data_IF_932400847702
#
_entry.id   IF_932400847702
#
_cell.length_a   1.000
_cell.length_b   1.000
_cell.length_c   1.000
_cell.angle_alpha   90.00
_cell.angle_beta   90.00
_cell.angle_gamma   90.00
#
_symmetry.space_group_name_H-M   'P 1'
#
loop_
_entity.id
_entity.type
_entity.pdbx_description
1 polymer ?
#
# COMPACT_ATOMS: atom_id res chain seq x y z
N UNK A 1 33.13 -16.38 33.58
CA UNK A 1 33.81 -15.67 32.41
C UNK A 1 33.78 -16.58 31.27
N UNK A 2 32.73 -16.32 30.22
CA UNK A 2 32.35 -16.92 28.75
C UNK A 2 30.98 -16.47 28.56
N UNK A 3 31.40 -15.22 28.09
CA UNK A 3 29.95 -14.71 27.13
C UNK A 3 30.15 -15.36 25.73
N UNK A 4 29.35 -16.15 25.46
CA UNK A 4 29.24 -16.69 24.16
C UNK A 4 28.22 -15.29 23.38
N UNK A 5 29.62 -14.50 22.92
CA UNK A 5 28.55 -13.53 22.10
C UNK A 5 27.87 -14.30 20.88
N UNK A 6 26.85 -13.91 21.26
CA UNK A 6 25.71 -14.40 20.07
C UNK A 6 26.43 -13.78 18.58
N UNK A 7 27.05 -15.28 17.53
CA UNK A 7 27.89 -15.09 16.67
C UNK A 7 26.97 -14.49 15.50
N UNK A 8 26.59 -13.24 15.42
CA UNK A 8 25.49 -12.70 14.33
C UNK A 8 26.15 -13.56 13.21
N UNK A 9 25.73 -14.63 12.62
CA UNK A 9 26.22 -14.95 11.62
C UNK A 9 25.69 -14.09 10.16
N UNK A 10 26.47 -13.75 9.30
CA UNK A 10 25.50 -12.97 8.31
C UNK A 10 24.91 -13.51 7.38
N UNK A 11 23.89 -13.29 6.89
CA UNK A 11 22.81 -14.30 6.30
C UNK A 11 22.52 -13.29 4.84
N UNK A 12 23.02 -13.91 3.82
CA UNK A 12 22.68 -13.50 2.42
C UNK A 12 21.18 -14.01 1.70
N UNK A 13 20.01 -12.85 1.82
CA UNK A 13 19.12 -13.45 1.28
C UNK A 13 18.85 -13.19 -0.18
N UNK A 14 18.38 -14.65 -1.08
CA UNK A 14 17.84 -14.28 -2.32
C UNK A 14 16.37 -14.63 -2.87
N UNK A 15 15.26 -13.62 -3.03
CA UNK A 15 14.65 -13.77 -3.16
C UNK A 15 14.11 -13.60 -4.51
N UNK A 16 12.94 -14.62 -4.55
CA UNK A 16 12.19 -14.79 -5.98
C UNK A 16 10.62 -15.09 -5.83
N UNK A 17 9.73 -14.52 -6.79
CA UNK A 17 8.56 -14.60 -6.74
C UNK A 17 8.61 -16.20 -7.86
N UNK A 18 8.25 -17.42 -7.44
CA UNK A 18 7.64 -18.44 -8.89
C UNK A 18 6.76 -18.26 -9.03
N UNK A 19 5.61 -17.80 -9.26
CA UNK A 19 4.48 -17.52 -9.71
C UNK A 19 4.84 -15.85 -10.96
N UNK A 20 6.10 -15.23 -10.69
CA UNK A 20 6.14 -14.34 -11.53
C UNK A 20 6.95 -14.74 -12.94
N UNK A 21 7.02 -16.06 -12.50
CA UNK A 21 8.42 -16.60 -14.03
C UNK A 21 7.72 -17.88 -14.27
N UNK A 22 7.86 -18.18 -15.78
CA UNK A 22 7.33 -19.32 -16.00
C UNK A 22 7.97 -20.44 -15.93
N UNK A 23 7.31 -21.79 -15.58
CA UNK A 23 8.36 -23.33 -15.10
C UNK A 23 9.65 -22.94 -15.47
N UNK A 24 10.00 -22.85 -17.08
CA UNK A 24 11.08 -22.85 -17.53
C UNK A 24 12.10 -21.82 -16.93
N UNK A 25 11.52 -20.41 -17.34
CA UNK A 25 12.35 -19.52 -16.61
C UNK A 25 12.77 -19.76 -15.12
N UNK A 26 12.46 -20.49 -14.22
CA UNK A 26 11.84 -20.90 -12.92
C UNK A 26 13.34 -21.95 -12.57
N UNK A 27 13.49 -22.62 -13.80
CA UNK A 27 14.20 -24.21 -13.35
C UNK A 27 15.61 -24.53 -14.91
N UNK A 28 14.60 -23.83 -15.72
CA UNK A 28 15.83 -24.13 -16.87
C UNK A 28 14.76 -24.43 -18.04
N UNK A 29 15.24 -24.25 -19.46
CA UNK A 29 14.00 -25.04 -20.39
C UNK A 29 15.26 -25.07 -21.38
N UNK A 30 15.34 -26.48 -22.51
CA UNK A 30 15.57 -26.62 -24.03
C UNK A 30 14.80 -25.63 -24.80
N UNK A 31 15.49 -24.91 -25.64
CA UNK A 31 14.46 -24.11 -26.96
C UNK A 31 14.21 -25.59 -27.81
N UNK A 32 13.37 -25.69 -27.94
CA UNK A 32 12.59 -26.31 -29.02
C UNK A 32 12.88 -26.27 -30.41
N UNK A 33 13.33 -24.87 -30.90
CA UNK A 33 14.37 -24.57 -32.21
C UNK A 33 15.72 -25.21 -32.32
N UNK A 34 16.65 -24.79 -31.60
CA UNK A 34 17.91 -24.72 -31.22
C UNK A 34 18.48 -26.08 -30.35
N UNK A 35 17.44 -26.81 -29.86
CA UNK A 35 17.88 -27.63 -28.82
C UNK A 35 18.98 -27.39 -27.98
N UNK A 36 19.44 -26.10 -27.73
CA UNK A 36 20.01 -25.68 -26.73
C UNK A 36 19.74 -25.18 -25.19
N UNK A 37 20.37 -25.69 -24.04
CA UNK A 37 19.53 -25.47 -22.64
C UNK A 37 19.70 -24.21 -22.30
N UNK A 38 19.00 -23.29 -21.97
CA UNK A 38 18.75 -22.00 -21.31
C UNK A 38 18.20 -22.68 -19.51
N UNK A 39 19.08 -22.04 -18.40
CA UNK A 39 19.08 -21.78 -17.72
C UNK A 39 18.22 -21.04 -16.55
N UNK A 40 17.49 -21.88 -15.80
CA UNK A 40 16.39 -20.96 -14.92
C UNK A 40 16.82 -20.27 -13.60
N UNK A 41 16.55 -19.02 -13.29
CA UNK A 41 16.46 -18.43 -11.92
C UNK A 41 16.99 -18.93 -10.97
N UNK A 42 16.17 -19.85 -10.65
CA UNK A 42 16.59 -20.38 -9.30
C UNK A 42 17.34 -21.38 -9.44
N UNK A 43 17.81 -21.68 -10.60
CA UNK A 43 18.94 -22.67 -10.78
C UNK A 43 20.40 -22.04 -10.78
N UNK A 44 20.90 -20.79 -10.97
CA UNK A 44 21.46 -19.81 -11.19
C UNK A 44 21.23 -19.30 -9.64
N UNK A 45 20.44 -18.78 -8.99
CA UNK A 45 20.66 -18.48 -7.47
C UNK A 45 21.03 -19.49 -6.61
N UNK A 46 20.92 -20.60 -7.05
CA UNK A 46 21.13 -21.99 -6.41
C UNK A 46 23.06 -22.13 -6.40
N UNK A 47 23.07 -22.16 -7.81
CA UNK A 47 24.52 -22.47 -7.79
C UNK A 47 25.67 -21.07 -7.67
N UNK A 48 25.32 -20.02 -7.76
CA UNK A 48 25.70 -18.97 -6.67
C UNK A 48 26.07 -18.83 -5.35
N UNK A 49 25.06 -19.80 -4.84
CA UNK A 49 25.14 -19.82 -3.34
C UNK A 49 26.02 -20.80 -3.17
N UNK A 50 26.17 -22.25 -3.51
CA UNK A 50 26.82 -23.26 -3.69
C UNK A 50 28.52 -23.06 -3.59
N UNK A 51 28.72 -21.91 -4.74
CA UNK A 51 29.96 -21.31 -4.89
C UNK A 51 30.61 -20.91 -3.97
N UNK A 52 29.37 -19.89 -3.55
CA UNK A 52 30.33 -19.09 -2.54
C UNK A 52 30.61 -19.96 -0.77
N UNK A 53 32.03 -19.73 -0.72
CA UNK A 53 32.38 -20.67 0.21
C UNK A 53 32.69 -19.61 1.62
N UNK A 54 32.42 -18.79 1.52
CA UNK A 54 32.36 -17.97 2.94
C UNK A 54 31.61 -18.52 4.19
N UNK A 55 31.95 -17.98 5.33
CA UNK A 55 31.11 -19.04 6.39
C UNK A 55 29.81 -18.46 6.86
N UNK A 56 29.13 -17.45 6.02
CA UNK A 56 27.82 -16.84 5.77
C UNK A 56 26.57 -18.04 5.73
N UNK A 57 25.55 -17.48 6.05
CA UNK A 57 24.39 -17.92 5.73
C UNK A 57 23.64 -17.51 4.34
N UNK A 58 23.71 -18.72 3.40
CA UNK A 58 22.65 -18.48 1.75
C UNK A 58 21.04 -18.66 2.13
N UNK A 59 20.24 -17.75 2.20
CA UNK A 59 18.57 -18.14 2.32
C UNK A 59 17.92 -17.98 0.67
N UNK A 60 17.65 -18.84 0.30
CA UNK A 60 16.97 -18.90 -1.14
C UNK A 60 15.45 -18.78 -0.66
N UNK A 61 14.84 -17.66 -1.06
CA UNK A 61 13.80 -17.05 -0.27
C UNK A 61 12.55 -17.15 -2.00
N UNK A 62 11.85 -18.33 -1.31
CA UNK A 62 10.55 -18.08 -2.32
C UNK A 62 9.09 -17.51 -2.03
N UNK A 63 9.09 -16.02 -2.30
CA UNK A 63 8.17 -15.56 -1.81
C UNK A 63 6.99 -15.18 -3.22
N UNK A 64 5.73 -16.46 -2.52
CA UNK A 64 4.51 -16.27 -3.61
C UNK A 64 3.86 -17.81 -3.22
N UNK A 65 2.53 -18.08 -3.62
CA UNK A 65 1.74 -18.68 -4.00
C UNK A 65 2.26 -19.94 -4.24
N UNK A 66 2.09 -21.46 -3.54
CA UNK A 66 2.86 -22.63 -3.77
C UNK A 66 1.51 -23.18 -4.86
N UNK A 67 2.15 -23.54 -5.89
CA UNK A 67 1.43 -24.49 -7.08
C UNK A 67 2.33 -25.69 -6.96
N UNK A 68 0.87 -26.95 -7.46
CA UNK A 68 1.51 -28.19 -7.22
C UNK A 68 2.53 -28.50 -8.31
N UNK A 69 2.64 -27.86 -9.70
CA UNK A 69 3.24 -28.21 -10.94
C UNK A 69 4.77 -27.72 -10.03
N UNK A 70 4.86 -26.57 -9.54
CA UNK A 70 6.54 -26.19 -9.58
C UNK A 70 6.82 -26.41 -8.35
N UNK A 71 6.50 -27.05 -7.65
CA UNK A 71 6.58 -27.83 -5.51
C UNK A 71 7.27 -28.97 -6.21
N UNK A 72 6.50 -29.73 -7.12
CA UNK A 72 7.14 -31.23 -7.45
C UNK A 72 8.25 -31.07 -8.24
N UNK A 73 8.59 -30.41 -8.95
CA UNK A 73 10.41 -30.26 -9.15
C UNK A 73 11.59 -30.13 -7.67
N UNK A 74 10.67 -30.17 -7.13
CA UNK A 74 11.49 -29.30 -5.67
C UNK A 74 11.76 -30.99 -4.55
N UNK A 75 10.63 -31.96 -5.10
CA UNK A 75 10.72 -32.77 -3.57
C UNK A 75 12.10 -33.41 -3.95
N UNK A 76 12.71 -33.32 -4.54
CA UNK A 76 14.64 -34.20 -4.49
C UNK A 76 15.31 -33.04 -3.68
N UNK A 77 15.29 -31.93 -3.61
CA UNK A 77 16.04 -30.64 -2.90
C UNK A 77 15.00 -30.48 -1.36
N UNK A 78 13.76 -31.21 -1.28
CA UNK A 78 13.49 -30.79 0.13
C UNK A 78 13.98 -31.88 1.00
N UNK A 79 13.93 -33.08 0.47
CA UNK A 79 14.29 -34.43 0.94
C UNK A 79 14.96 -34.59 1.74
N UNK A 80 15.86 -35.48 2.48
CA UNK A 80 17.21 -35.72 3.15
C UNK A 80 18.36 -35.62 1.86
N UNK A 81 18.10 -36.11 0.65
CA UNK A 81 19.00 -35.81 -0.59
C UNK A 81 19.46 -34.56 -0.59
N UNK A 82 18.95 -33.54 -0.60
CA UNK A 82 19.50 -31.71 -0.31
C UNK A 82 19.90 -31.83 -1.94
N UNK A 83 19.59 -32.39 -2.96
CA UNK A 83 19.92 -32.43 -4.55
C UNK A 83 18.77 -31.45 -5.48
N UNK A 84 19.04 -30.41 -6.05
CA UNK A 84 18.11 -30.24 -7.30
C UNK A 84 18.38 -31.18 -7.88
N UNK A 85 17.90 -31.41 -9.23
CA UNK A 85 17.91 -32.12 -10.12
C UNK A 85 17.27 -31.36 -10.83
N UNK A 86 18.02 -30.58 -12.18
CA UNK A 86 17.57 -30.10 -13.16
C UNK A 86 16.88 -31.09 -14.54
N UNK A 87 16.12 -30.96 -15.52
CA UNK A 87 15.63 -31.33 -16.83
C UNK A 87 17.00 -31.27 -17.49
N UNK A 88 17.96 -30.65 -17.71
CA UNK A 88 19.42 -30.68 -18.46
C UNK A 88 19.92 -31.90 -17.59
N UNK A 89 19.67 -32.80 -16.76
CA UNK A 89 20.59 -33.44 -16.28
C UNK A 89 21.43 -33.53 -14.96
N UNK A 90 21.71 -31.70 -15.00
CA UNK A 90 22.32 -31.39 -13.71
C UNK A 90 21.87 -31.97 -12.78
N UNK A 91 22.53 -31.98 -11.66
CA UNK A 91 22.47 -32.48 -10.25
C UNK A 91 23.13 -31.03 -9.05
N UNK A 92 22.63 -30.38 -8.77
CA UNK A 92 23.06 -29.18 -7.84
C UNK A 92 22.79 -29.78 -6.08
N UNK A 93 23.83 -30.12 -5.45
CA UNK A 93 23.60 -30.40 -4.12
C UNK A 93 24.14 -29.42 -3.10
N UNK A 94 23.24 -29.15 -2.38
CA UNK A 94 23.12 -28.27 -1.29
C UNK A 94 24.14 -27.86 -0.10
N UNK A 95 24.76 -27.14 0.67
CA UNK A 95 25.17 -27.47 1.44
C UNK A 95 24.78 -27.53 2.57
N UNK A 96 24.91 -27.33 3.82
CA UNK A 96 24.61 -27.21 5.08
C UNK A 96 24.24 -25.27 5.38
N UNK A 97 25.09 -24.62 4.36
CA UNK A 97 25.14 -23.25 4.79
C UNK A 97 23.73 -22.58 4.01
N UNK A 98 23.10 -23.36 3.19
CA UNK A 98 21.86 -22.82 2.12
C UNK A 98 20.96 -23.26 3.21
N UNK A 99 19.90 -22.53 3.00
CA UNK A 99 18.59 -22.60 3.59
C UNK A 99 17.80 -22.23 2.51
N UNK A 100 16.87 -23.29 1.98
CA UNK A 100 15.54 -22.89 1.33
C UNK A 100 14.46 -22.51 1.88
N UNK A 101 13.94 -21.52 1.71
CA UNK A 101 12.49 -20.50 2.62
C UNK A 101 11.53 -20.93 1.68
N UNK A 102 10.36 -20.85 2.55
CA UNK A 102 8.80 -20.67 1.34
C UNK A 102 8.35 -19.57 2.43
N UNK A 103 7.93 -17.89 1.60
CA UNK A 103 6.91 -17.56 2.20
C UNK A 103 5.62 -17.55 1.62
N UNK A 104 4.46 -18.07 1.72
CA UNK A 104 3.51 -18.51 1.36
C UNK A 104 2.42 -18.25 2.02
N UNK A 105 0.92 -18.09 1.54
CA UNK A 105 -0.28 -17.78 1.90
C UNK A 105 -1.08 -18.46 2.79
N UNK A 106 -0.79 -19.70 2.19
CA UNK A 106 -1.54 -21.20 2.12
C UNK A 106 -0.91 -22.61 1.49
N UNK A 107 -1.12 -23.18 2.19
CA UNK A 107 -0.55 -24.39 1.52
C UNK A 107 -1.86 -25.48 0.78
N UNK A 108 -2.82 -25.16 0.25
CA UNK A 108 -4.19 -25.54 0.04
C UNK A 108 -3.94 -26.01 -0.93
N UNK A 109 -3.09 -26.21 -2.15
CA UNK A 109 -2.74 -26.70 -2.94
C UNK A 109 -1.57 -27.69 -3.20
N UNK A 110 -0.66 -27.88 -1.85
CA UNK A 110 0.42 -28.75 -1.31
C UNK A 110 -0.15 -29.82 -1.08
N UNK A 111 0.99 -30.98 -1.61
CA UNK A 111 0.24 -32.69 -1.14
C UNK A 111 0.86 -32.45 0.44
N UNK A 112 0.11 -33.34 1.26
CA UNK A 112 1.08 -33.75 2.26
C UNK A 112 2.40 -34.53 2.48
N UNK A 113 2.74 -34.83 1.11
CA UNK A 113 4.13 -36.13 1.32
C UNK A 113 5.17 -34.30 0.57
N UNK A 114 4.54 -33.04 0.40
CA UNK A 114 5.60 -32.41 0.50
C UNK A 114 5.49 -31.46 1.92
N UNK A 115 4.34 -31.48 2.19
CA UNK A 115 4.76 -30.88 3.57
C UNK A 115 5.33 -31.26 4.78
N UNK A 116 5.45 -32.61 4.61
CA UNK A 116 6.34 -33.44 5.71
C UNK A 116 7.50 -33.03 5.08
N UNK A 117 8.05 -32.54 4.61
CA UNK A 117 9.35 -32.78 4.07
C UNK A 117 10.09 -31.18 5.00
N UNK A 118 9.36 -30.19 5.12
CA UNK A 118 9.69 -29.24 5.19
C UNK A 118 9.10 -27.96 6.78
N UNK A 119 9.77 -28.01 7.29
CA UNK A 119 9.75 -27.21 9.19
C UNK A 119 8.87 -26.31 8.86
N UNK A 120 7.96 -26.78 9.44
CA UNK A 120 6.79 -25.59 9.51
C UNK A 120 6.55 -24.47 10.55
N UNK A 121 6.51 -22.80 10.46
CA UNK A 121 6.50 -22.05 11.16
C UNK A 121 5.11 -21.41 10.67
N UNK A 122 4.16 -21.44 11.59
CA UNK A 122 2.96 -20.80 11.49
C UNK A 122 2.87 -19.46 12.50
N UNK A 123 3.15 -18.42 11.41
CA UNK A 123 2.62 -17.00 11.97
C UNK A 123 0.96 -17.01 12.13
N UNK A 124 0.56 -16.70 13.24
CA UNK A 124 -0.50 -16.21 13.21
C UNK A 124 -0.79 -14.59 13.11
N UNK A 125 -1.34 -14.01 12.20
CA UNK A 125 -1.69 -12.89 11.77
C UNK A 125 -2.30 -11.72 13.09
N UNK A 126 -2.92 -12.31 13.78
CA UNK A 126 -4.03 -11.93 15.14
C UNK A 126 -2.98 -11.91 15.99
N UNK A 127 -1.86 -12.31 16.25
CA UNK A 127 -0.64 -12.37 16.95
C UNK A 127 0.79 -10.83 17.48
N UNK A 128 0.59 -10.60 15.52
CA UNK A 128 1.39 -9.18 15.79
C UNK A 128 0.27 -7.99 16.15
N UNK A 129 -1.04 -8.24 15.76
CA UNK A 129 -2.00 -7.57 15.73
C UNK A 129 -1.64 -5.83 14.77
N UNK A 130 -2.22 -4.65 14.95
CA UNK A 130 -1.86 -3.40 14.61
C UNK A 130 -1.09 -2.43 15.06
N UNK A 131 -0.68 -2.51 16.48
CA UNK A 131 0.20 -1.80 17.40
C UNK A 131 1.86 -1.73 16.97
N UNK A 132 2.23 -2.78 16.54
CA UNK A 132 3.57 -3.06 15.95
C UNK A 132 3.86 -1.99 14.51
N UNK A 133 3.17 -2.20 13.15
CA UNK A 133 2.66 -0.80 12.51
C UNK A 133 2.71 0.90 12.67
N UNK A 134 1.35 1.08 13.79
CA UNK A 134 1.50 2.35 14.54
C UNK A 134 2.94 2.71 14.97
N UNK A 135 3.41 1.88 16.10
CA UNK A 135 4.43 2.39 16.76
C UNK A 135 5.83 2.77 15.76
N UNK A 136 5.78 1.59 15.24
CA UNK A 136 7.06 2.25 14.30
C UNK A 136 7.07 3.10 12.88
N UNK A 137 5.73 3.68 12.69
CA UNK A 137 5.78 4.75 11.70
C UNK A 137 5.80 5.50 12.68
N UNK A 138 5.34 5.88 13.74
CA UNK A 138 5.84 6.98 14.69
C UNK A 138 7.53 7.31 15.47
N UNK A 139 7.88 6.12 15.53
CA UNK A 139 9.33 6.48 15.13
C UNK A 139 10.01 6.59 14.63
N UNK A 140 9.64 5.97 13.01
CA UNK A 140 10.00 6.85 12.06
C UNK A 140 9.39 8.42 11.42
N UNK A 141 9.08 8.91 12.14
CA UNK A 141 8.39 10.30 11.86
C UNK A 141 9.88 11.10 12.08
N UNK A 142 10.08 12.22 11.48
CA UNK A 142 11.17 13.43 11.92
C UNK A 142 11.60 13.77 12.82
N UNK A 143 12.39 14.12 13.19
CA UNK A 143 12.98 15.12 14.24
C UNK A 143 12.16 16.47 13.97
N UNK A 144 11.60 16.87 13.44
CA UNK A 144 10.25 18.10 13.33
C UNK A 144 9.17 17.90 13.96
N UNK A 145 8.97 16.91 14.44
CA UNK A 145 7.71 16.23 15.10
C UNK A 145 8.07 16.20 16.98
N UNK A 146 7.65 17.21 17.79
CA UNK A 146 8.21 17.02 19.33
C UNK A 146 7.50 15.58 19.93
N UNK A 147 7.96 15.26 21.03
CA UNK A 147 7.64 14.57 21.67
C UNK A 147 6.07 14.34 22.12
N UNK A 148 5.66 15.96 22.22
CA UNK A 148 4.09 15.84 22.77
C UNK A 148 3.49 15.67 21.31
N UNK A 149 3.86 15.63 20.00
CA UNK A 149 2.94 15.50 18.73
C UNK A 149 3.16 14.32 18.69
N UNK A 150 3.89 13.19 18.80
CA UNK A 150 3.99 12.03 18.39
C UNK A 150 3.42 10.97 19.47
N UNK A 151 3.23 11.66 20.93
CA UNK A 151 2.32 11.16 21.65
C UNK A 151 0.81 11.37 21.54
N UNK A 152 0.19 13.03 20.84
CA UNK A 152 -0.78 13.13 20.75
C UNK A 152 -1.53 12.22 19.09
N UNK A 153 -0.67 11.80 17.96
CA UNK A 153 -0.86 10.66 17.24
C UNK A 153 -0.94 9.57 17.47
N UNK A 154 -0.27 9.22 18.50
CA UNK A 154 -0.38 7.55 19.08
C UNK A 154 -1.43 7.49 19.55
N UNK A 155 -1.83 8.42 20.35
CA UNK A 155 -3.63 8.45 21.59
C UNK A 155 -4.42 7.84 19.99
N UNK A 156 -4.17 9.07 19.40
CA UNK A 156 -5.39 9.27 18.26
C UNK A 156 -5.58 7.46 17.30
N UNK A 157 -4.21 7.19 17.02
CA UNK A 157 -4.13 5.56 16.24
C UNK A 157 -4.63 4.54 17.26
N UNK A 158 -4.55 4.81 18.21
CA UNK A 158 -4.66 3.48 19.31
C UNK A 158 -5.95 3.42 19.42
N UNK A 159 -6.79 5.04 20.22
CA UNK A 159 -8.01 5.25 20.22
C UNK A 159 -9.11 4.93 18.74
N UNK A 160 -8.98 5.01 17.50
CA UNK A 160 -9.68 4.63 16.30
C UNK A 160 -9.12 3.78 15.09
N UNK A 161 -7.57 3.95 14.93
CA UNK A 161 -7.59 2.61 13.85
C UNK A 161 -8.28 1.27 14.54
N UNK A 162 -7.69 0.70 15.23
CA UNK A 162 -8.19 -0.79 15.71
C UNK A 162 -9.64 -0.89 15.71
N UNK A 163 -10.66 -0.13 16.12
CA UNK A 163 -12.16 0.06 16.86
C UNK A 163 -12.65 0.32 14.87
N UNK A 164 -12.27 1.24 14.38
CA UNK A 164 -12.46 1.62 12.70
C UNK A 164 -12.97 0.27 11.56
N UNK A 165 -11.37 -0.57 12.11
CA UNK A 165 -11.22 -1.70 11.35
C UNK A 165 -12.24 -2.62 11.89
N UNK A 166 -12.26 -2.70 13.37
CA UNK A 166 -13.54 -3.60 13.29
C UNK A 166 -14.51 -3.57 13.16
N UNK A 167 -14.94 -1.97 12.98
CA UNK A 167 -16.67 -1.78 13.11
C UNK A 167 -16.52 -1.97 11.42
N UNK A 168 -15.87 -1.80 10.54
CA UNK A 168 -16.00 -2.04 9.52
C UNK A 168 -16.18 -3.41 8.75
N UNK A 169 -15.15 -4.02 9.52
CA UNK A 169 -15.11 -6.08 9.20
C UNK A 169 -16.94 -6.89 9.75
N UNK A 170 -17.58 -5.81 10.65
CA UNK A 170 -18.66 -5.81 11.20
C UNK A 170 -19.80 -5.56 10.92
N UNK A 171 -20.47 -4.77 10.20
CA UNK A 171 -20.80 -3.78 10.34
C UNK A 171 -21.41 -3.13 8.21
N UNK A 172 -20.17 -3.34 8.15
CA UNK A 172 -20.20 -2.85 6.23
C UNK A 172 -19.61 -3.77 5.69
N UNK A 173 -19.82 -3.57 4.28
CA UNK A 173 -19.54 -4.39 2.89
C UNK A 173 -18.64 -3.58 2.39
N UNK A 174 -17.40 -4.82 1.94
CA UNK A 174 -16.46 -4.42 1.29
C UNK A 174 -16.65 -4.39 0.05
N UNK A 175 -15.90 -3.35 -1.31
CA UNK A 175 -15.92 -4.30 -2.58
C UNK A 175 -14.56 -5.11 -2.88
N UNK A 176 -13.95 -4.80 -2.53
CA UNK A 176 -12.77 -5.26 -2.49
C UNK A 176 -12.36 -6.17 -1.33
N UNK A 177 -12.01 -7.78 -1.00
CA UNK A 177 -11.37 -8.06 0.28
C UNK A 177 -10.19 -7.18 0.76
N UNK A 178 -9.79 -7.08 2.04
CA UNK A 178 -8.63 -6.18 2.37
C UNK A 178 -8.02 -6.75 4.00
N UNK A 179 -7.31 -6.59 4.08
CA UNK A 179 -6.42 -7.03 5.34
C UNK A 179 -6.40 -5.85 6.43
N UNK A 180 -6.20 -6.64 7.25
CA UNK A 180 -6.46 -5.17 8.53
C UNK A 180 -4.75 -4.63 9.04
N UNK A 181 -4.28 -4.98 8.58
CA UNK A 181 -2.82 -4.30 8.18
C UNK A 181 -2.82 -3.41 7.36
N UNK A 182 -2.77 -4.06 6.09
CA UNK A 182 -3.03 -2.92 4.61
C UNK A 182 -4.06 -1.94 5.13
N UNK A 183 -4.90 -1.75 5.62
CA UNK A 183 -6.04 -0.68 6.03
C UNK A 183 -5.49 0.10 7.09
N UNK A 184 -4.21 -0.26 8.17
CA UNK A 184 -3.80 0.43 8.94
C UNK A 184 -2.73 1.09 8.17
N UNK A 185 -1.90 0.00 7.42
CA UNK A 185 -0.63 1.36 6.29
C UNK A 185 -1.32 2.04 5.63
N UNK A 186 -2.34 1.53 4.85
CA UNK A 186 -2.79 2.22 4.33
C UNK A 186 -3.56 4.26 4.79
N UNK A 187 -3.89 4.26 5.90
CA UNK A 187 -3.93 5.22 6.98
C UNK A 187 -2.99 5.93 6.92
N UNK A 188 -1.94 5.39 7.18
CA UNK A 188 -0.85 6.00 8.10
C UNK A 188 -0.07 6.41 6.73
N UNK A 189 -0.24 6.00 5.67
CA UNK A 189 0.65 6.69 3.91
C UNK A 189 -0.07 7.55 3.77
N UNK A 190 -1.44 7.45 4.22
CA UNK A 190 -2.44 8.80 3.67
C UNK A 190 -2.01 9.52 4.46
N UNK A 191 -1.99 9.67 6.15
CA UNK A 191 -1.34 10.92 6.97
C UNK A 191 -0.18 10.87 6.54
N UNK A 192 0.75 10.30 6.58
CA UNK A 192 1.87 10.70 6.06
C UNK A 192 1.97 11.71 5.15
N UNK A 193 1.32 11.57 3.96
CA UNK A 193 1.03 12.73 2.87
C UNK A 193 0.29 13.71 3.05
N UNK A 194 -0.57 13.95 3.97
CA UNK A 194 -1.18 14.83 4.24
C UNK A 194 -0.35 15.67 5.49
N UNK A 195 0.54 14.84 5.88
CA UNK A 195 1.18 15.82 6.91
C UNK A 195 2.95 16.39 6.47
N UNK A 196 2.81 16.21 4.97
CA UNK A 196 3.66 16.38 4.21
C UNK A 196 4.46 17.93 4.52
N UNK A 197 3.39 18.85 4.60
CA UNK A 197 3.75 20.54 4.84
C UNK A 197 4.67 20.29 6.15
N UNK A 198 4.79 20.13 6.99
CA UNK A 198 5.08 20.07 8.43
C UNK A 198 6.97 19.09 8.43
N UNK A 199 6.92 18.11 7.12
CA UNK A 199 8.35 17.33 7.13
C UNK A 199 9.56 18.39 7.01
N UNK A 200 10.29 18.32 7.59
CA UNK A 200 11.89 18.92 7.81
C UNK A 200 12.09 17.91 6.36
N UNK A 201 12.24 18.45 5.48
CA UNK A 201 13.10 17.59 4.27
C UNK A 201 14.80 18.58 3.85
N UNK A 202 16.06 18.13 3.30
CA UNK A 202 17.39 18.75 3.29
C UNK A 202 17.02 20.00 2.53
N UNK A 203 15.86 20.02 1.95
CA UNK A 203 15.44 21.34 1.07
C UNK A 203 14.48 22.24 1.77
N UNK A 204 13.91 22.10 2.73
CA UNK A 204 12.53 22.14 2.85
C UNK A 204 12.20 22.38 4.57
N UNK A 205 12.68 23.61 5.55
CA UNK A 205 12.32 23.26 6.85
C UNK A 205 11.38 23.85 7.39
N UNK A 206 9.90 23.49 7.83
CA UNK A 206 9.06 24.04 7.95
C UNK A 206 9.52 25.60 8.67
N UNK A 207 8.22 26.82 8.64
CA UNK A 207 8.66 27.69 9.85
C UNK A 207 7.91 27.39 11.46
N UNK A 208 8.38 28.22 12.11
CA UNK A 208 7.76 27.86 13.41
C UNK A 208 6.36 28.12 13.35
N UNK A 209 5.44 29.24 12.72
CA UNK A 209 4.48 29.62 12.26
C UNK A 209 3.08 28.14 12.05
N UNK A 210 4.39 27.48 10.85
CA UNK A 210 3.62 26.52 10.39
C UNK A 210 3.55 25.00 11.64
N UNK A 211 4.61 24.83 12.08
CA UNK A 211 4.84 24.22 13.15
C UNK A 211 3.60 24.23 14.41
N UNK A 212 3.40 25.93 14.60
CA UNK A 212 2.25 26.09 15.90
C UNK A 212 1.15 25.42 15.64
N UNK A 213 0.63 25.73 14.47
CA UNK A 213 -0.85 24.99 14.00
C UNK A 213 -0.75 23.57 13.68
N UNK A 214 0.57 23.05 13.78
CA UNK A 214 0.40 21.53 13.81
C UNK A 214 -0.78 20.75 15.21
N UNK A 215 -0.72 21.04 15.97
CA UNK A 215 -1.75 20.47 17.24
C UNK A 215 -3.17 20.98 16.74
N UNK A 216 -3.66 21.96 16.33
CA UNK A 216 -4.65 22.19 16.12
C UNK A 216 -5.14 21.37 14.45
N UNK A 217 -4.42 20.92 13.55
CA UNK A 217 -4.71 20.33 12.50
C UNK A 217 -4.85 18.95 12.49
N UNK A 218 -3.36 18.66 13.51
CA UNK A 218 -3.65 17.00 13.81
C UNK A 218 -4.55 16.09 13.60
N UNK A 219 -5.89 16.48 14.34
CA UNK A 219 -6.90 15.75 14.51
C UNK A 219 -7.28 15.95 13.15
N UNK A 220 -8.03 16.83 12.54
CA UNK A 220 -8.49 16.72 11.56
C UNK A 220 -8.29 15.98 10.49
N UNK A 221 -6.83 16.35 10.22
CA UNK A 221 -5.84 15.37 9.27
C UNK A 221 -5.74 13.93 9.68
N UNK A 222 -5.88 13.56 10.56
CA UNK A 222 -6.09 12.19 11.16
C UNK A 222 -7.63 11.55 10.89
N UNK A 223 -8.44 12.26 11.35
CA UNK A 223 -9.85 11.59 11.08
C UNK A 223 -10.20 11.97 9.50
N UNK A 224 -9.72 12.54 8.68
CA UNK A 224 -9.79 12.68 7.29
C UNK A 224 -8.79 11.38 6.71
N UNK A 225 -7.86 11.28 7.10
CA UNK A 225 -6.63 10.33 6.91
C UNK A 225 -7.66 8.66 7.29
N UNK A 226 -8.08 8.50 8.31
CA UNK A 226 -9.21 7.92 8.64
C UNK A 226 -10.39 7.21 7.61
N UNK A 227 -11.05 8.24 7.61
CA UNK A 227 -12.47 8.09 6.38
C UNK A 227 -11.64 7.48 5.30
N UNK A 228 -10.80 8.26 4.54
CA UNK A 228 -10.07 8.36 3.38
C UNK A 228 -9.34 7.23 3.09
N UNK A 229 -9.18 5.90 4.08
CA UNK A 229 -8.19 5.00 4.27
C UNK A 229 -9.24 3.80 4.24
N UNK A 230 -9.76 3.56 5.81
CA UNK A 230 -10.52 3.01 6.22
C UNK A 230 -11.57 3.06 6.17
N UNK A 231 -12.17 3.81 6.07
CA UNK A 231 -14.23 3.79 5.48
C UNK A 231 -14.32 4.14 4.55
N UNK A 232 -13.43 4.47 3.44
CA UNK A 232 -13.61 4.39 2.47
C UNK A 232 -13.92 2.85 1.18
N UNK A 233 -13.60 1.87 2.05
CA UNK A 233 -13.25 0.79 1.24
C UNK A 233 -14.72 0.12 1.18
N UNK A 234 -15.09 0.80 1.81
CA UNK A 234 -17.04 0.12 2.04
C UNK A 234 -18.12 0.64 0.88
N UNK A 235 -19.06 0.14 0.75
CA UNK A 235 -19.99 0.82 -0.19
C UNK A 235 -20.79 2.03 0.49
N UNK A 236 -21.71 2.67 -0.27
CA UNK A 236 -22.25 3.82 -0.20
C UNK A 236 -23.12 3.58 1.12
N UNK A 237 -23.75 2.40 1.68
CA UNK A 237 -24.42 2.52 2.40
C UNK A 237 -23.61 2.11 3.72
N UNK A 238 -22.63 1.58 3.60
CA UNK A 238 -21.28 1.08 4.72
C UNK A 238 -20.50 2.41 5.05
N UNK A 239 -20.49 3.81 4.19
CA UNK A 239 -19.98 4.87 4.21
C UNK A 239 -20.80 6.06 5.56
N UNK A 240 -22.09 5.48 4.93
CA UNK A 240 -23.25 6.00 5.67
C UNK A 240 -23.11 5.95 7.34
N UNK A 241 -22.73 4.40 7.63
CA UNK A 241 -22.71 3.82 8.95
C UNK A 241 -21.42 4.23 9.63
N UNK A 242 -20.20 4.35 8.87
CA UNK A 242 -18.78 4.13 9.25
C UNK A 242 -18.94 6.12 9.95
N UNK A 243 -19.63 7.05 8.67
CA UNK A 243 -19.92 8.06 9.11
C UNK A 243 -20.13 8.24 10.61
N UNK A 244 -21.57 7.53 11.16
CA UNK A 244 -22.09 7.81 12.09
C UNK A 244 -21.92 7.34 13.00
N UNK A 245 -20.86 6.30 13.08
CA UNK A 245 -20.02 5.58 14.22
C UNK A 245 -18.79 6.61 14.10
N UNK A 246 -18.19 7.43 13.12
CA UNK A 246 -16.71 7.60 13.48
C UNK A 246 -17.22 9.46 14.23
N UNK A 247 -18.59 9.77 14.22
CA UNK A 247 -18.73 10.73 14.69
C UNK A 247 -19.38 10.62 16.18
N UNK A 248 -19.97 9.31 16.34
CA UNK A 248 -20.07 9.37 17.56
C UNK A 248 -18.54 9.01 18.55
N UNK A 249 -18.07 8.32 17.76
CA UNK A 249 -16.51 7.44 18.21
C UNK A 249 -16.21 9.40 19.05
N UNK A 250 -15.98 10.55 18.41
CA UNK A 250 -15.43 11.40 18.23
C UNK A 250 -15.73 12.00 19.61
N UNK A 251 -17.32 12.00 19.53
CA UNK A 251 -18.02 12.64 20.39
C UNK A 251 -17.48 11.90 21.74
N UNK A 252 -17.56 10.77 21.74
CA UNK A 252 -17.25 9.52 23.27
C UNK A 252 -15.70 10.28 23.85
N UNK A 253 -14.70 10.15 22.65
CA UNK A 253 -13.45 10.54 23.17
C UNK A 253 -13.00 11.82 23.32
N UNK A 254 -14.32 12.86 23.06
CA UNK A 254 -14.37 14.17 23.36
C UNK A 254 -13.01 15.03 22.53
N UNK A 255 -12.89 14.29 21.36
CA UNK A 255 -11.59 14.59 20.49
C UNK A 255 -12.16 15.90 19.76
N UNK A 256 -11.75 17.68 19.67
CA UNK A 256 -11.92 18.31 19.18
C UNK A 256 -11.97 18.63 17.57
N UNK A 257 -12.99 18.04 17.06
CA UNK A 257 -12.82 18.32 15.52
C UNK A 257 -13.36 19.80 15.17
N UNK A 258 -12.43 21.11 14.82
CA UNK A 258 -12.53 22.21 14.49
C UNK A 258 -13.54 22.34 13.10
N UNK A 259 -14.46 23.33 13.68
CA UNK A 259 -15.50 23.62 12.45
C UNK A 259 -15.80 22.13 11.52
N UNK A 260 -16.29 20.94 11.97
CA UNK A 260 -17.16 20.34 11.74
C UNK A 260 -18.69 20.42 12.49
N UNK A 261 -18.88 21.04 12.63
CA UNK A 261 -20.73 21.18 12.22
C UNK A 261 -21.29 20.67 11.38
N UNK A 262 -22.07 19.37 12.09
CA UNK A 262 -22.50 18.80 10.71
C UNK A 262 -23.90 19.31 10.86
N UNK A 263 -23.45 20.39 9.21
CA UNK A 263 -24.68 21.84 8.93
C UNK A 263 -25.77 20.83 8.14
N UNK A 264 -27.03 20.94 9.14
CA UNK A 264 -28.09 20.55 7.78
C UNK A 264 -28.31 21.89 6.85
N UNK A 265 -27.85 21.80 5.56
CA UNK A 265 -28.19 22.81 4.32
C UNK A 265 -28.84 21.82 3.58
N UNK A 266 -30.11 22.53 3.70
CA UNK A 266 -30.72 21.81 2.39
C UNK A 266 -31.81 20.84 3.00
N UNK A 267 -31.90 20.39 4.52
CA UNK A 267 -32.27 18.96 4.88
C UNK A 267 -31.67 17.63 4.68
N UNK A 268 -30.63 17.54 4.12
CA UNK A 268 -29.70 16.41 3.81
C UNK A 268 -28.69 16.64 5.24
N UNK A 269 -28.14 15.08 5.06
CA UNK A 269 -27.06 15.19 6.29
C UNK A 269 -25.63 15.15 5.77
N UNK A 270 -25.09 16.40 5.75
CA UNK A 270 -23.16 16.09 5.44
C UNK A 270 -22.92 15.66 5.91
N UNK A 271 -21.96 14.49 5.06
CA UNK A 271 -21.11 13.82 5.93
C UNK A 271 -19.87 14.03 5.87
N UNK A 272 -18.61 13.18 6.53
CA UNK A 272 -17.36 13.65 6.19
C UNK A 272 -16.70 13.13 4.82
N UNK A 273 -17.40 12.18 3.92
CA UNK A 273 -17.09 12.21 2.74
C UNK A 273 -17.45 13.35 2.01
N UNK A 274 -18.54 14.78 2.21
CA UNK A 274 -18.68 15.99 1.47
C UNK A 274 -18.74 17.10 1.57
N UNK A 275 -17.12 16.76 2.56
CA UNK A 275 -15.95 17.99 2.64
C UNK A 275 -14.56 17.37 2.55
N UNK A 276 -13.89 18.43 2.24
CA UNK A 276 -12.19 18.23 2.19
C UNK A 276 -11.64 19.37 3.61
N UNK A 277 -10.62 18.82 4.30
CA UNK A 277 -10.00 19.45 4.93
C UNK A 277 -8.86 20.34 4.13
N UNK A 278 -9.36 21.82 4.17
CA UNK A 278 -8.53 22.66 3.51
C UNK A 278 -6.85 23.11 4.06
N UNK A 279 -5.61 22.54 3.60
CA UNK A 279 -4.48 22.80 4.00
C UNK A 279 -3.73 23.55 2.81
N UNK A 280 -4.31 24.23 1.86
CA UNK A 280 -3.78 25.68 1.04
C UNK A 280 -3.18 26.36 2.25
N UNK A 281 -1.86 26.97 1.85
CA UNK A 281 -1.44 28.09 2.48
C UNK A 281 -2.31 29.17 1.82
N UNK A 282 -2.43 30.05 2.22
CA UNK A 282 -3.43 31.26 2.24
C UNK A 282 -2.17 31.81 0.98
N UNK A 283 -1.36 32.01 0.83
CA UNK A 283 -0.39 32.55 -0.28
C UNK A 283 1.11 31.87 -0.28
N UNK A 284 1.33 31.48 -1.84
CA UNK A 284 2.68 31.42 -2.28
C UNK A 284 3.25 30.21 -2.52
N UNK A 285 2.03 28.87 -2.67
CA UNK A 285 2.38 27.56 -2.96
C UNK A 285 2.03 27.18 -4.67
N UNK A 286 2.67 26.61 -5.41
CA UNK A 286 1.55 26.83 -7.04
C UNK A 286 0.39 25.58 -7.24
N UNK A 287 -0.48 25.16 -5.96
CA UNK A 287 -1.70 24.83 -6.01
C UNK A 287 -2.68 25.86 -6.10
N UNK A 288 -3.40 25.67 -7.52
CA UNK A 288 -4.81 27.11 -7.37
C UNK A 288 -5.32 26.96 -6.05
N UNK A 289 -5.24 28.65 -5.57
CA UNK A 289 -6.19 28.78 -4.35
C UNK A 289 -7.56 28.06 -4.57
N UNK A 290 -8.01 27.72 -3.44
CA UNK A 290 -9.33 27.62 -3.07
C UNK A 290 -10.04 28.39 -3.56
N UNK A 291 -10.98 28.20 -5.17
CA UNK A 291 -12.22 29.45 -5.49
C UNK A 291 -12.84 29.81 -4.39
N UNK A 292 -12.99 29.16 -3.50
CA UNK A 292 -14.32 29.48 -1.81
C UNK A 292 -13.27 31.04 -1.10
N UNK A 293 -12.03 31.42 -1.47
CA UNK A 293 -11.36 31.78 -0.47
C UNK A 293 -11.26 31.93 0.97
N UNK A 294 -11.45 30.32 1.01
CA UNK A 294 -11.24 29.45 2.68
C UNK A 294 -10.17 30.27 3.13
N UNK A 295 -9.90 29.84 4.76
CA UNK A 295 -8.92 30.20 5.18
C UNK A 295 -8.30 29.00 5.85
N UNK A 296 -7.05 28.92 5.76
CA UNK A 296 -6.65 28.10 6.03
C UNK A 296 -6.46 26.91 7.55
N UNK A 297 -6.69 25.78 7.35
CA UNK A 297 -7.69 24.68 8.66
C UNK A 297 -8.99 24.74 8.77
N UNK A 298 -9.75 25.00 7.69
CA UNK A 298 -11.23 24.30 7.60
C UNK A 298 -11.68 23.71 6.75
N UNK A 299 -13.01 22.70 6.89
CA UNK A 299 -13.52 22.06 5.90
C UNK A 299 -14.31 22.79 5.04
N UNK A 300 -14.19 21.86 4.13
CA UNK A 300 -15.16 23.45 2.50
C UNK A 300 -15.56 22.23 2.13
N UNK A 301 -16.62 22.52 1.50
CA UNK A 301 -17.30 21.41 0.36
C UNK A 301 -16.51 21.00 -0.57
N UNK A 302 -16.51 19.95 -1.44
CA UNK A 302 -15.98 19.16 -2.63
C UNK A 302 -16.16 20.32 -3.44
N UNK A 303 -17.48 20.98 -3.60
CA UNK A 303 -17.67 21.64 -5.32
C UNK A 303 -17.13 22.92 -4.97
N UNK A 304 -16.76 23.26 -3.88
CA UNK A 304 -16.13 24.91 -3.82
C UNK A 304 -14.91 24.78 -3.91
N UNK A 305 -14.01 23.27 -4.04
CA UNK A 305 -12.88 22.89 -4.26
C UNK A 305 -11.82 23.22 -5.38
N UNK A 306 -13.10 22.76 -7.04
CA UNK A 306 -12.93 22.72 -8.02
C UNK A 306 -13.40 23.78 -8.66
N UNK A 307 -12.35 24.89 -9.81
CA UNK A 307 -12.91 25.66 -10.46
C UNK A 307 -13.97 25.37 -11.56
N UNK A 308 -15.15 26.41 -12.28
CA UNK A 308 -15.66 25.93 -12.86
C UNK A 308 -15.32 25.78 -14.33
N UNK A 309 -16.27 24.88 -14.66
CA UNK A 309 -15.69 24.20 -15.46
C UNK A 309 -16.25 24.89 -17.40
N UNK A 310 -14.91 25.74 -17.83
CA UNK A 310 -14.97 26.05 -18.71
C UNK A 310 -14.73 24.65 -20.14
N UNK A 311 -15.85 24.45 -21.40
CA UNK A 311 -15.77 23.34 -22.23
C UNK A 311 -15.27 24.41 -23.62
N UNK A 312 -14.06 23.96 -23.96
CA UNK A 312 -13.62 24.94 -24.94
C UNK A 312 -14.30 24.42 -26.26
N UNK A 313 -14.94 25.48 -27.16
CA UNK A 313 -15.76 25.28 -27.90
C UNK A 313 -15.47 24.50 -29.52
N UNK A 314 -14.20 24.14 -29.53
CA UNK A 314 -13.45 23.02 -30.15
C UNK A 314 -13.19 21.76 -29.53
N UNK A 315 -13.84 21.36 -28.40
CA UNK A 315 -13.59 20.00 -28.19
C UNK A 315 -14.45 18.94 -28.39
N UNK A 316 -14.27 18.16 -28.74
CA UNK A 316 -14.60 16.92 -29.31
C UNK A 316 -15.07 16.33 -28.13
N UNK A 317 -16.35 16.12 -28.36
CA UNK A 317 -17.60 15.51 -27.61
C UNK A 317 -16.91 14.04 -26.36
N UNK A 318 -16.18 13.25 -27.11
CA UNK A 318 -15.51 12.53 -26.73
C UNK A 318 -14.11 12.81 -25.89
N UNK A 319 -13.94 13.99 -25.62
CA UNK A 319 -12.83 14.43 -25.07
C UNK A 319 -12.69 15.38 -23.52
N UNK A 320 -14.31 15.68 -23.31
CA UNK A 320 -15.47 16.24 -22.48
C UNK A 320 -15.35 15.58 -21.06
N UNK A 321 -14.43 15.57 -20.02
CA UNK A 321 -14.82 14.76 -19.18
C UNK A 321 -15.48 16.14 -18.18
N UNK A 322 -16.58 15.69 -17.50
CA UNK A 322 -17.39 17.05 -16.84
C UNK A 322 -16.58 16.61 -15.16
N UNK A 323 -16.20 17.15 -14.22
CA UNK A 323 -16.16 16.64 -12.90
C UNK A 323 -17.24 16.80 -12.05
N UNK A 324 -17.34 15.74 -11.83
CA UNK A 324 -18.46 15.17 -10.92
C UNK A 324 -18.04 14.91 -9.62
N UNK A 325 -18.54 15.63 -8.27
CA UNK A 325 -17.93 15.20 -6.94
C UNK A 325 -17.18 13.82 -6.62
N UNK A 326 -17.58 13.05 -7.47
CA UNK A 326 -16.67 11.95 -6.92
C UNK A 326 -15.56 11.68 -7.71
N UNK A 327 -15.72 12.43 -9.09
CA UNK A 327 -14.45 12.98 -9.92
C UNK A 327 -13.44 13.36 -9.12
N UNK A 328 -13.80 14.53 -8.04
CA UNK A 328 -12.95 15.43 -7.76
C UNK A 328 -12.12 15.09 -6.16
N UNK A 329 -13.06 14.19 -5.65
CA UNK A 329 -12.45 13.33 -4.32
C UNK A 329 -11.67 12.16 -4.55
N UNK A 330 -12.01 11.53 -5.72
CA UNK A 330 -10.67 11.13 -6.03
C UNK A 330 -9.74 10.97 -6.09
N UNK A 331 -9.74 12.36 -7.45
CA UNK A 331 -8.56 12.88 -7.57
C UNK A 331 -7.87 13.57 -6.83
N UNK A 332 -8.03 13.91 -5.51
CA UNK A 332 -7.43 14.90 -4.92
C UNK A 332 -6.60 13.58 -3.71
N UNK A 333 -7.29 12.42 -3.47
CA UNK A 333 -6.83 11.30 -2.61
C UNK A 333 -5.60 10.56 -3.86
N UNK A 334 -6.30 10.51 -5.06
CA UNK A 334 -5.07 9.98 -5.94
C UNK A 334 -3.68 10.57 -5.96
N UNK A 335 -4.42 12.15 -6.29
CA UNK A 335 -2.86 13.41 -6.26
C UNK A 335 -2.43 13.46 -5.22
N UNK A 336 -2.41 13.34 -4.11
CA UNK A 336 -2.33 13.43 -2.21
C UNK A 336 -1.43 12.47 -2.13
N UNK A 337 -1.40 11.18 -2.55
CA UNK A 337 -0.66 10.07 -2.68
C UNK A 337 0.80 9.77 -3.51
N UNK A 338 0.01 9.44 -5.09
CA UNK A 338 1.07 9.96 -6.24
C UNK A 338 2.29 11.23 -6.45
N UNK A 339 1.93 12.41 -5.69
CA UNK A 339 2.71 12.97 -5.25
C UNK A 339 3.93 12.54 -4.72
N UNK A 340 3.64 11.70 -3.48
CA UNK A 340 4.49 11.21 -2.29
C UNK A 340 5.34 10.15 -2.73
N UNK A 341 5.21 9.86 -4.40
CA UNK A 341 5.14 8.52 -4.25
C UNK A 341 5.15 6.76 -4.07
N UNK A 342 3.34 7.10 -3.40
CA UNK A 342 2.73 5.96 -2.97
C UNK A 342 1.75 5.23 -3.75
N UNK A 343 1.92 4.39 -3.88
CA UNK A 343 1.47 3.30 -5.30
C UNK A 343 -0.42 3.45 -4.45
N UNK A 344 -1.31 3.27 -5.43
CA UNK A 344 -2.82 3.44 -5.39
C UNK A 344 -3.23 2.33 -5.96
N UNK A 345 -4.46 1.52 -5.64
CA UNK A 345 -5.65 0.86 -6.24
C UNK A 345 -7.11 1.60 -6.34
N UNK A 346 -7.43 1.81 -7.59
CA UNK A 346 -8.86 2.25 -7.64
C UNK A 346 -9.21 1.24 -8.49
N UNK A 347 -10.65 0.72 -7.15
CA UNK A 347 -11.19 -0.50 -7.37
C UNK A 347 -13.20 0.03 -7.82
N UNK A 348 -13.88 -1.03 -8.49
CA UNK A 348 -15.25 -0.21 -8.25
C UNK A 348 -15.49 -0.95 -9.92
N UNK A 349 -16.64 -0.73 -9.87
CA UNK A 349 -17.33 -1.60 -11.20
C UNK A 349 -17.40 -1.01 -12.13
N UNK A 350 -17.54 -1.29 -13.83
CA UNK A 350 -16.84 -0.84 -14.74
C UNK A 350 -17.91 0.27 -15.35
N UNK A 351 -17.43 1.01 -15.82
CA UNK A 351 -18.32 2.61 -16.48
C UNK A 351 -18.62 3.50 -15.64
N UNK A 352 -17.42 3.67 -14.18
CA UNK A 352 -17.40 4.88 -13.40
C UNK A 352 -16.64 5.60 -13.39
N UNK A 353 -16.04 5.92 -14.36
CA UNK A 353 -14.59 6.83 -14.67
C UNK A 353 -13.49 6.92 -14.55
N UNK A 354 -13.43 5.77 -13.29
CA UNK A 354 -12.35 5.21 -12.62
C UNK A 354 -10.86 6.05 -14.12
N UNK A 355 -10.79 5.02 -14.66
CA UNK A 355 -9.70 5.10 -15.69
C UNK A 355 -9.85 6.37 -16.72
N UNK A 356 -10.80 6.84 -17.24
CA UNK A 356 -10.96 8.26 -17.52
C UNK A 356 -10.00 9.57 -16.41
N UNK A 357 -10.41 9.19 -15.78
CA UNK A 357 -10.27 10.48 -14.27
C UNK A 357 -8.45 10.32 -14.38
N UNK A 358 -7.93 9.08 -14.00
CA UNK A 358 -6.88 8.41 -13.49
C UNK A 358 -5.63 9.15 -15.03
N UNK A 359 -6.43 8.95 -16.45
CA UNK A 359 -5.92 9.23 -17.24
C UNK A 359 -5.66 10.93 -17.58
N UNK A 360 -6.70 11.13 -17.30
CA UNK A 360 -6.80 12.78 -17.32
C UNK A 360 -5.67 13.24 -16.10
N UNK A 361 -6.05 12.90 -15.52
CA UNK A 361 -4.59 13.82 -14.57
C UNK A 361 -3.47 13.48 -14.87
N UNK A 362 -3.14 12.16 -15.41
CA UNK A 362 -1.74 11.68 -15.22
C UNK A 362 -1.42 12.30 -17.35
N UNK A 363 -2.21 12.59 -17.72
CA UNK A 363 -1.74 13.19 -19.50
C UNK A 363 -1.50 14.89 -19.32
N UNK A 364 -2.64 15.07 -18.51
CA UNK A 364 -2.62 17.07 -18.26
C UNK A 364 -2.50 17.67 -16.94
N UNK A 365 -2.04 16.73 -16.07
CA UNK A 365 -1.65 17.91 -14.92
C UNK A 365 -0.77 17.27 -13.68
N UNK A 366 -0.63 15.94 -14.20
CA UNK A 366 0.68 15.74 -13.83
C UNK A 366 2.19 16.18 -13.54
N UNK A 367 3.30 16.24 -12.70
CA UNK A 367 4.55 17.19 -13.19
C UNK A 367 5.59 16.29 -14.34
N UNK A 368 6.06 17.33 -15.07
CA UNK A 368 7.02 16.54 -15.74
C UNK A 368 7.88 15.19 -15.93
N UNK A 369 7.83 14.95 -14.38
CA UNK A 369 8.81 13.90 -13.43
C UNK A 369 8.04 12.83 -13.85
N UNK A 370 7.02 12.57 -14.20
CA UNK A 370 6.01 11.26 -14.44
C UNK A 370 5.77 10.74 -15.96
N UNK A 371 6.18 9.76 -15.83
CA UNK A 371 6.23 8.88 -17.17
C UNK A 371 4.75 8.14 -17.17
N UNK A 372 3.69 7.76 -18.23
CA UNK A 372 2.80 7.01 -17.81
C UNK A 372 2.74 6.02 -18.51
N UNK A 373 2.65 4.56 -18.42
CA UNK A 373 2.79 3.34 -19.47
C UNK A 373 1.47 2.88 -19.02
N UNK A 374 0.79 3.27 -20.31
CA UNK A 374 -1.14 2.47 -20.16
C UNK A 374 -0.70 0.85 -20.73
N UNK A 375 -0.72 -0.27 -19.29
CA UNK A 375 -1.68 -1.77 -19.36
C UNK A 375 -2.67 -1.67 -19.26
N UNK A 376 -2.96 -2.96 -20.28
CA UNK A 376 -4.31 -3.46 -20.29
C UNK A 376 -4.28 -4.83 -19.82
N UNK A 377 -4.91 -5.29 -18.87
CA UNK A 377 -4.63 -6.79 -18.74
C UNK A 377 -6.11 -7.35 -18.85
N UNK A 378 -6.29 -8.26 -19.37
CA UNK A 378 -7.14 -9.10 -19.83
C UNK A 378 -7.47 -10.83 -19.66
N UNK A 379 -7.93 -11.59 -19.83
CA UNK A 379 -7.87 -13.20 -19.17
C UNK A 379 -7.03 -13.87 -20.19
N UNK A 380 -6.31 -13.36 -21.07
CA UNK A 380 -5.13 -13.98 -21.81
C UNK A 380 -3.50 -13.38 -21.53
N UNK A 381 -3.63 -12.20 -20.59
CA UNK A 381 -2.16 -11.72 -20.97
C UNK A 381 -1.46 -13.10 -19.25
N UNK A 382 -0.58 -12.57 -19.72
CA UNK A 382 0.36 -13.58 -19.52
C UNK A 382 2.04 -12.75 -19.40
N UNK A 383 2.83 -13.58 -18.17
CA UNK A 383 3.76 -13.22 -17.53
C UNK A 383 4.62 -12.39 -18.37
N UNK A 384 5.05 -13.32 -19.47
CA UNK A 384 5.61 -12.72 -20.67
C UNK A 384 5.66 -11.41 -21.22
N UNK A 385 4.60 -11.32 -21.21
CA UNK A 385 4.03 -9.53 -21.80
C UNK A 385 3.99 -8.82 -21.05
N UNK A 386 4.19 -8.64 -19.57
CA UNK A 386 4.24 -7.71 -18.70
C UNK A 386 5.45 -7.45 -18.04
N UNK A 387 6.79 -8.24 -18.00
CA UNK A 387 7.89 -8.70 -18.00
C UNK A 387 8.23 -7.85 -19.40
#
# INVERSE_FOLDING_TARGET
>A
MNGDSLRTLVVHVHALNPKSLTMGQLYGQFNELTHEWTDGVAAVLLRQAVRDTSPDKQWIMFDGPVDAIWIESMNSVLDDNKKLCLNSGEIISLTNRITMMFEVEDLAVASPATVSRCGMVYMEPQALGLGPLIRSWINALPTSFSQEHREMLLKLCNTFIEPAVTFVRKNCKETIRTVNNNLCASCLRLLECLLGPFWASEDRMPSKEVLEKLPQQLTPLFIFGLAWSVGITTDTVGRLKFNEWLLQRIAETRVKLPSFSSCREGGEMKTIYDVCFDMSPSEGGGGAPPASGASEGQWVDWMATSPALVIPKEAAYENIVIPTLDSIRMTYVFKTLLLKGKHILCAGPTGTGKTVNISEYLYKNAPDCYETIALTFSAQTHVNQVQ
#
